data_IF_993475635750
#
_entry.id   IF_993475635750
#
_cell.length_a   1.000
_cell.length_b   1.000
_cell.length_c   1.000
_cell.angle_alpha   90.00
_cell.angle_beta   90.00
_cell.angle_gamma   90.00
#
_symmetry.space_group_name_H-M   'P 1'
#
loop_
_entity.id
_entity.type
_entity.pdbx_description
1 polymer ?
#
# COMPACT_ATOMS: atom_id res chain seq x y z
N UNK A 1 1.01 8.44 7.70
CA UNK A 1 -0.05 9.39 6.85
C UNK A 1 -1.42 9.66 6.90
N UNK A 2 -2.27 8.49 5.96
CA UNK A 2 -3.65 8.85 6.38
C UNK A 2 -4.14 9.32 7.84
N UNK A 3 -3.73 9.23 8.88
CA UNK A 3 -4.24 9.95 10.31
C UNK A 3 -3.87 10.78 10.44
N UNK A 4 -2.65 11.42 9.50
CA UNK A 4 -2.01 12.78 9.65
C UNK A 4 -2.61 13.53 8.74
N UNK A 5 -3.33 12.95 7.49
CA UNK A 5 -4.02 13.86 6.46
C UNK A 5 -5.46 14.29 7.36
N UNK A 6 -6.00 12.90 7.90
CA UNK A 6 -7.16 13.23 8.23
C UNK A 6 -7.12 14.02 9.60
N UNK A 7 -6.26 13.78 10.38
CA UNK A 7 -6.24 15.40 11.67
C UNK A 7 -6.09 16.66 11.55
N UNK A 8 -5.77 16.62 10.06
CA UNK A 8 -5.49 18.25 9.69
C UNK A 8 -6.51 18.44 8.31
N UNK A 9 -7.63 17.46 8.11
CA UNK A 9 -8.66 17.77 7.16
C UNK A 9 -8.35 17.70 5.54
N UNK A 10 -7.17 17.13 5.17
CA UNK A 10 -6.57 16.88 4.16
C UNK A 10 -6.85 15.96 3.18
N UNK A 11 -7.62 16.02 2.08
CA UNK A 11 -8.12 15.38 1.07
C UNK A 11 -6.69 14.44 0.77
N UNK A 12 -7.41 13.05 0.77
CA UNK A 12 -6.07 12.01 -0.03
C UNK A 12 -7.24 11.59 -1.67
N UNK A 13 -8.15 11.75 -1.73
CA UNK A 13 -8.94 11.53 -3.04
C UNK A 13 -7.94 11.46 -4.14
N UNK A 14 -7.73 10.66 -4.99
CA UNK A 14 -6.52 10.78 -6.27
C UNK A 14 -5.25 10.81 -5.89
N UNK A 15 -4.89 10.36 -5.15
CA UNK A 15 -3.89 10.83 -4.70
C UNK A 15 -2.20 9.30 -4.77
N UNK A 16 -1.07 9.57 -4.77
CA UNK A 16 -0.44 8.44 -4.85
C UNK A 16 0.42 8.53 -3.72
N UNK A 17 0.23 7.08 -3.15
CA UNK A 17 0.82 6.51 -1.69
C UNK A 17 1.98 5.73 -2.06
N UNK A 18 3.46 6.30 -1.40
CA UNK A 18 4.67 5.65 -1.83
C UNK A 18 5.03 4.94 0.03
N UNK A 19 5.64 3.73 -0.16
CA UNK A 19 5.87 3.12 0.98
C UNK A 19 6.85 1.81 0.95
N UNK A 20 7.53 1.82 1.56
CA UNK A 20 8.52 0.38 1.63
C UNK A 20 8.27 -0.90 1.53
N UNK A 21 6.94 -1.03 2.25
CA UNK A 21 7.07 -2.30 2.03
C UNK A 21 5.41 -2.09 1.51
N UNK A 22 4.76 -3.75 1.24
CA UNK A 22 2.99 -3.38 0.66
C UNK A 22 2.54 -3.08 1.97
N UNK A 23 1.34 -2.56 2.04
CA UNK A 23 0.65 -2.25 3.11
C UNK A 23 0.01 -3.68 3.38
N UNK A 24 -0.68 -3.78 4.55
CA UNK A 24 -1.07 -4.84 5.33
C UNK A 24 -2.68 -5.19 5.00
N UNK A 25 -3.45 -5.76 5.11
CA UNK A 25 -4.53 -5.57 4.97
C UNK A 25 -4.99 -4.69 5.18
N UNK A 26 -4.77 -4.41 7.02
CA UNK A 26 -5.95 -3.25 7.73
C UNK A 26 -5.49 -1.58 7.02
N UNK A 27 -4.22 -1.48 6.15
CA UNK A 27 -3.72 -0.74 5.46
C UNK A 27 -4.19 -0.48 4.14
N UNK A 28 -4.56 -1.90 3.78
CA UNK A 28 -5.30 -2.01 2.07
C UNK A 28 -6.83 -1.10 2.38
N UNK A 29 -7.68 -2.12 3.30
CA UNK A 29 -8.96 -1.38 3.61
C UNK A 29 -9.39 0.40 3.77
N UNK A 30 -8.30 0.32 4.70
CA UNK A 30 -8.15 2.38 4.70
C UNK A 30 -7.37 3.20 3.72
N UNK A 31 -6.50 2.58 2.69
CA UNK A 31 -6.24 3.24 1.52
C UNK A 31 -7.29 3.72 0.42
N UNK A 32 -8.15 2.42 0.52
CA UNK A 32 -9.41 2.49 -0.31
C UNK A 32 -10.37 3.54 0.18
N UNK A 33 -10.41 3.27 1.34
CA UNK A 33 -11.52 4.30 2.00
C UNK A 33 -11.43 5.49 2.16
N UNK A 34 -10.05 5.66 1.81
CA UNK A 34 -9.56 7.38 1.78
C UNK A 34 -9.51 7.80 0.29
N UNK A 35 -9.67 6.92 -0.90
CA UNK A 35 -9.88 7.34 -2.11
C UNK A 35 -8.88 7.33 -2.54
N UNK A 36 -7.52 6.91 -2.06
CA UNK A 36 -5.83 6.75 -2.97
C UNK A 36 -6.19 6.05 -3.88
N UNK A 37 -5.69 6.08 -5.08
CA UNK A 37 -5.73 5.75 -6.16
C UNK A 37 -4.60 4.92 -7.18
N UNK A 38 -3.38 5.24 -6.15
CA UNK A 38 -2.44 4.46 -6.49
C UNK A 38 -1.16 4.30 -5.48
N UNK A 39 -0.88 2.82 -5.21
CA UNK A 39 -0.18 2.78 -4.14
C UNK A 39 1.54 2.22 -4.55
N UNK A 40 2.39 2.67 -4.73
CA UNK A 40 4.28 2.10 -4.86
C UNK A 40 4.81 1.48 -3.93
N UNK A 41 5.22 0.40 -3.35
CA UNK A 41 5.67 0.05 -2.77
C UNK A 41 6.93 -0.61 -3.16
N UNK A 42 7.93 -0.43 -2.32
CA UNK A 42 9.74 -0.84 -2.96
C UNK A 42 9.67 -1.92 -2.50
N UNK A 43 9.08 -3.22 -1.44
CA UNK A 43 9.47 -4.69 -1.53
C UNK A 43 8.15 -5.45 -1.34
N UNK A 44 7.78 -6.65 -2.33
CA UNK A 44 6.71 -7.45 -1.82
C UNK A 44 6.56 -8.11 -0.27
N UNK A 45 5.89 -7.88 -0.06
CA UNK A 45 5.11 -8.83 1.61
C UNK A 45 4.48 -9.93 1.08
N UNK A 46 5.17 -11.01 1.96
CA UNK A 46 4.94 -12.70 1.57
C UNK A 46 3.31 -13.02 2.12
N UNK A 47 2.92 -12.06 2.79
CA UNK A 47 1.75 -11.92 3.14
C UNK A 47 0.10 -11.36 2.42
N UNK A 48 0.88 -10.70 1.65
CA UNK A 48 0.44 -9.44 1.02
C UNK A 48 -0.63 -9.99 -0.31
N UNK A 49 -1.48 -11.29 -0.52
CA UNK A 49 -1.91 -11.85 -1.45
C UNK A 49 -3.54 -11.05 -0.82
N UNK A 50 -3.72 -11.19 -0.02
CA UNK A 50 -5.06 -10.49 0.39
C UNK A 50 -4.96 -8.98 -0.26
N UNK A 51 -4.43 -8.71 -0.20
CA UNK A 51 -4.22 -7.03 -0.44
C UNK A 51 -4.29 -6.73 -1.78
N UNK A 52 -3.44 -7.30 -2.83
CA UNK A 52 -3.68 -7.25 -3.88
C UNK A 52 -4.94 -7.15 -4.39
N UNK A 53 -5.46 -8.52 -4.24
CA UNK A 53 -7.31 -8.56 -4.52
C UNK A 53 -7.85 -7.31 -3.98
N UNK A 54 -7.55 -6.99 -3.07
CA UNK A 54 -8.47 -5.78 -2.96
C UNK A 54 -8.46 -4.53 -3.81
N UNK A 55 -6.80 -4.51 -3.48
CA UNK A 55 -6.62 -3.23 -4.38
C UNK A 55 -7.30 -3.52 -6.19
N UNK A 56 -7.00 -4.87 -6.42
CA UNK A 56 -7.63 -5.00 -7.74
C UNK A 56 -9.31 -4.41 -7.75
N UNK A 57 -10.12 -5.24 -6.99
CA UNK A 57 -11.47 -4.94 -6.87
C UNK A 57 -11.73 -3.30 -6.81
N UNK A 58 -10.71 -2.92 -6.07
CA UNK A 58 -11.37 -1.56 -5.90
C UNK A 58 -10.42 -0.38 -6.85
N UNK A 59 -10.03 -1.31 -7.96
CA UNK A 59 -9.28 -0.49 -8.94
C UNK A 59 -8.09 0.56 -8.49
N UNK A 60 -7.41 -0.01 -7.78
CA UNK A 60 -5.99 0.89 -7.39
C UNK A 60 -4.84 -0.01 -8.21
N UNK A 61 -3.90 1.08 -8.71
CA UNK A 61 -3.00 0.72 -9.16
C UNK A 61 -1.96 0.20 -8.50
N UNK A 62 -1.35 -1.00 -7.93
CA UNK A 62 -0.33 -1.50 -7.07
C UNK A 62 0.90 -1.46 -8.08
N UNK A 63 2.22 -0.93 -7.09
CA UNK A 63 3.17 -0.87 -8.29
C UNK A 63 4.22 -1.46 -7.30
N UNK A 64 4.81 -2.67 -7.46
CA UNK A 64 6.24 -3.01 -5.97
C UNK A 64 7.48 -2.69 -7.25
N UNK A 65 8.15 -2.40 -6.78
CA UNK A 65 9.96 -1.87 -7.38
C UNK A 65 10.91 -3.00 -7.07
N UNK A 66 11.17 -3.16 -6.35
CA UNK A 66 11.80 -4.42 -6.18
C UNK A 66 11.18 -5.65 -5.89
N UNK A 67 11.23 -6.66 -7.08
CA UNK A 67 11.19 -8.45 -7.02
C UNK A 67 12.49 -8.93 -5.93
N UNK A 68 12.98 -8.44 -5.12
CA UNK A 68 14.03 -9.25 -4.25
C UNK A 68 13.26 -9.18 -2.69
N UNK A 69 13.63 -10.59 -2.44
CA UNK A 69 12.91 -10.66 -1.41
C UNK A 69 14.13 -10.89 -0.81
N UNK A 70 14.51 -10.24 0.74
CA UNK A 70 15.32 -9.72 1.16
C UNK A 70 15.99 -11.09 1.82
N UNK A 71 17.06 -11.55 1.77
CA UNK A 71 17.75 -12.54 1.96
C UNK A 71 18.73 -11.82 3.33
N UNK A 72 18.55 -12.07 4.50
CA UNK A 72 18.57 -12.28 5.46
C UNK A 72 20.18 -13.22 5.58
N UNK A 73 21.66 -12.87 5.29
CA UNK A 73 22.81 -13.41 5.33
C UNK A 73 23.32 -14.01 6.73
N UNK A 74 22.07 -14.39 7.64
CA UNK A 74 22.67 -14.56 9.25
C UNK A 74 21.51 -15.42 10.15
N UNK A 75 21.43 -16.78 9.21
CA UNK A 75 21.13 -17.71 10.59
C UNK A 75 22.31 -18.44 10.08
#
# INVERSE_FOLDING_TARGET
AICQAAKHGISLKGCTLYCKMEPCRVCAMLIISVGITKVIAKKKYHAAQDTRDMFKQAEIELVVVEDEVEQYSSQ
#
